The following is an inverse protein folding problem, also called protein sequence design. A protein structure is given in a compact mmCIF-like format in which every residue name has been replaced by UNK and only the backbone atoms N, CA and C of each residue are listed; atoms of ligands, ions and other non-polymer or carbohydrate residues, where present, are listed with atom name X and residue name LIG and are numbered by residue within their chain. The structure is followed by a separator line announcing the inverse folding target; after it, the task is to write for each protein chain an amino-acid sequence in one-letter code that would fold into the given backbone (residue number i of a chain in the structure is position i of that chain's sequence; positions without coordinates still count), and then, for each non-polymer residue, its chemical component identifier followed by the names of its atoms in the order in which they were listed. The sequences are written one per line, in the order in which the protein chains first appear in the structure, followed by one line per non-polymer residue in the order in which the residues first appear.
data_IF_577158901545
#
_entry.id   IF_577158901545
#
_cell.length_a   1.000
_cell.length_b   1.000
_cell.length_c   1.000
_cell.angle_alpha   90.00
_cell.angle_beta   90.00
_cell.angle_gamma   90.00
#
_symmetry.space_group_name_H-M   'P 1'
#
loop_
_entity.id
_entity.type
_entity.pdbx_description
1 polymer ?
#
# COMPACT_ATOMS: atom_id res chain seq x y z
N UNK A 1 -3.03 0.40 -0.12
CA UNK A 1 -3.46 0.21 0.41
C UNK A 1 -4.27 -0.76 1.23
N UNK A 2 -4.94 -1.11 1.93
CA UNK A 2 -5.50 -1.81 3.32
C UNK A 2 -4.92 -1.94 4.49
N UNK A 3 -3.54 -1.25 4.76
CA UNK A 3 -3.33 -1.21 6.63
C UNK A 3 -3.94 -0.66 7.28
N UNK A 4 -5.23 -0.24 6.98
CA UNK A 4 -6.49 0.18 8.69
C UNK A 4 -7.16 -0.95 8.45
N UNK A 5 -7.09 -1.88 7.35
CA UNK A 5 -8.02 -3.25 7.62
C UNK A 5 -9.53 -2.79 7.97
N UNK A 6 -10.05 -2.03 7.55
CA UNK A 6 -11.69 -1.16 7.77
C UNK A 6 -12.36 -2.03 7.86
N UNK A 7 -12.26 -3.30 7.21
CA UNK A 7 -13.84 -4.55 7.36
C UNK A 7 -13.62 -4.88 8.06
N UNK A 8 -12.89 -5.82 9.23
CA UNK A 8 -12.35 -6.39 10.07
C UNK A 8 -12.76 -5.19 11.73
N UNK A 9 -12.25 -3.57 11.03
CA UNK A 9 -12.31 -2.62 12.21
C UNK A 9 -13.07 -1.86 12.49
N UNK A 10 -14.08 -1.76 12.64
CA UNK A 10 -15.31 -0.85 12.95
C UNK A 10 -14.73 0.58 13.39
N UNK A 11 -13.76 1.38 13.76
CA UNK A 11 -13.40 2.61 13.80
C UNK A 11 -12.03 3.11 13.02
N UNK A 12 -11.55 4.05 12.33
CA UNK A 12 -10.67 4.36 12.21
C UNK A 12 -9.88 5.11 13.36
N UNK A 13 -10.85 5.79 13.98
CA UNK A 13 -9.86 6.21 15.93
C UNK A 13 -9.45 5.13 16.11
N UNK A 14 -9.92 3.84 16.55
CA UNK A 14 -9.22 3.06 17.48
C UNK A 14 -8.21 2.81 17.00
N UNK A 15 -7.93 2.44 15.13
CA UNK A 15 -6.37 2.47 15.10
C UNK A 15 -5.65 3.27 15.17
N UNK A 16 -5.93 4.88 14.80
CA UNK A 16 -5.30 5.70 15.06
C UNK A 16 -4.71 5.73 16.82
N UNK A 17 -5.78 5.16 17.43
CA UNK A 17 -5.28 5.40 18.83
C UNK A 17 -4.29 3.97 19.31
N UNK A 18 -4.39 2.94 18.53
CA UNK A 18 -3.39 2.05 19.03
C UNK A 18 -2.02 2.07 18.69
N UNK A 19 -2.03 2.23 17.47
CA UNK A 19 -0.75 2.63 16.54
C UNK A 19 -0.64 4.43 16.24
N UNK A 20 -0.69 5.05 17.40
CA UNK A 20 -0.22 6.59 17.31
C UNK A 20 0.70 6.95 16.87
N UNK A 21 2.12 6.60 17.80
CA UNK A 21 3.40 6.74 16.73
C UNK A 21 3.68 6.29 15.77
N UNK A 22 2.77 5.33 14.51
CA UNK A 22 2.81 5.51 13.28
C UNK A 22 2.12 6.43 12.21
N UNK A 23 1.15 6.77 13.53
CA UNK A 23 0.24 7.78 12.70
C UNK A 23 0.98 9.35 12.86
N UNK A 24 1.23 9.23 13.92
CA UNK A 24 2.56 10.88 13.97
C UNK A 24 3.51 10.64 13.37
N UNK A 25 4.24 10.01 12.99
CA UNK A 25 5.20 9.57 11.98
C UNK A 25 4.66 10.16 10.68
N UNK A 26 3.77 9.34 10.37
CA UNK A 26 3.03 9.64 8.90
C UNK A 26 2.86 11.48 8.61
N UNK A 27 1.83 11.83 9.93
CA UNK A 27 1.48 13.48 9.79
C UNK A 27 3.06 14.33 9.92
N UNK A 28 3.95 13.68 10.26
CA UNK A 28 5.57 14.57 9.54
C UNK A 28 5.29 14.52 8.12
N UNK A 29 5.17 13.31 7.55
CA UNK A 29 5.71 13.29 6.06
C UNK A 29 4.39 13.88 5.62
N UNK A 30 3.25 13.83 6.14
CA UNK A 30 2.41 14.55 5.05
C UNK A 30 2.12 16.35 5.00
N UNK A 31 2.70 16.51 5.97
CA UNK A 31 3.33 18.45 6.68
C UNK A 31 4.16 18.99 5.63
N UNK A 32 5.26 17.53 5.24
CA UNK A 32 6.55 18.08 4.30
C UNK A 32 5.45 17.94 3.26
N UNK A 33 4.88 17.61 2.46
CA UNK A 33 4.13 17.13 1.56
C UNK A 33 4.84 15.66 1.08
N UNK A 34 5.02 14.92 1.81
CA UNK A 34 5.99 14.00 1.11
C UNK A 34 5.41 12.90 1.56
N UNK A 35 3.76 12.33 1.43
CA UNK A 35 2.85 11.24 2.07
C UNK A 35 1.67 11.48 0.66
N UNK A 36 1.42 10.14 0.28
CA UNK A 36 0.09 10.26 -0.29
C UNK A 36 -0.85 8.93 0.24
N UNK A 37 -1.94 8.67 0.00
CA UNK A 37 -2.23 7.49 0.20
C UNK A 37 -2.99 7.17 -0.90
N UNK A 38 -3.30 5.50 -1.21
CA UNK A 38 -3.60 4.66 -1.98
C UNK A 38 -4.75 4.13 -1.04
N UNK A 39 -5.91 4.07 -1.29
CA UNK A 39 -6.98 2.89 -0.93
C UNK A 39 -7.20 1.48 -1.62
N UNK A 40 -7.15 0.88 -0.54
CA UNK A 40 -7.21 -0.83 -1.33
C UNK A 40 -8.95 -1.34 -0.76
N UNK A 41 -9.21 -2.07 -1.18
CA UNK A 41 -10.78 -3.16 -1.17
C UNK A 41 -11.21 -3.31 0.43
N UNK A 42 -9.79 -2.75 1.36
CA UNK A 42 -10.51 -2.58 2.87
C UNK A 42 -10.77 -1.84 3.10
N UNK A 43 -10.61 -0.78 2.56
CA UNK A 43 -10.53 0.48 2.42
C UNK A 43 -11.21 1.39 1.79
N UNK A 44 -12.06 0.84 1.10
CA UNK A 44 -13.03 1.67 -0.05
C UNK A 44 -13.83 2.68 0.83
N UNK A 45 -13.90 2.86 2.08
CA UNK A 45 -14.79 4.00 2.66
C UNK A 45 -13.77 5.14 2.66
N UNK A 46 -12.57 5.01 1.84
CA UNK A 46 -11.64 6.34 2.41
C UNK A 46 -11.88 6.81 0.57
N UNK A 47 -12.59 6.16 -0.27
CA UNK A 47 -12.76 6.74 -1.31
C UNK A 47 -13.61 7.98 -1.10
N UNK A 48 -14.89 7.92 -0.25
CA UNK A 48 -15.80 9.13 0.05
C UNK A 48 -15.09 9.97 1.14
N UNK A 49 -14.95 11.51 0.20
CA UNK A 49 -14.52 12.93 1.30
C UNK A 49 -14.91 13.06 1.92
N UNK A 50 -16.05 12.84 2.83
CA UNK A 50 -16.88 13.49 3.75
C UNK A 50 -16.26 12.39 4.37
N UNK A 51 -16.05 11.64 4.46
CA UNK A 51 -15.51 10.05 5.24
C UNK A 51 -14.13 10.71 5.68
N UNK A 52 -13.18 10.88 4.34
CA UNK A 52 -11.44 11.00 4.86
C UNK A 52 -11.62 12.06 6.29
N UNK A 53 -12.77 13.23 5.62
CA UNK A 53 -12.65 14.94 6.53
C UNK A 53 -13.15 14.38 8.00
N UNK A 54 -14.47 13.56 8.18
CA UNK A 54 -14.87 13.66 9.55
C UNK A 54 -13.88 12.54 10.42
N UNK A 55 -12.84 11.57 9.29
CA UNK A 55 -11.91 10.56 10.06
C UNK A 55 -10.99 10.43 10.12
N UNK A 56 -9.89 11.32 9.12
CA UNK A 56 -8.70 11.38 9.02
C UNK A 56 -7.67 12.77 9.09
N UNK A 57 -8.56 13.86 9.30
CA UNK A 57 -8.16 15.07 9.60
C UNK A 57 -7.54 15.84 10.92
N UNK A 58 -8.11 14.95 11.67
CA UNK A 58 -8.01 15.83 13.26
C UNK A 58 -7.92 14.23 13.69
N UNK A 59 -7.65 13.60 14.87
CA UNK A 59 -7.43 12.91 15.81
C UNK A 59 -7.30 13.65 17.52
N UNK A 60 -8.02 13.04 18.31
CA UNK A 60 -8.61 13.08 19.88
C UNK A 60 -7.33 12.85 21.09
N UNK A 61 -6.92 14.15 21.01
CA UNK A 61 -5.76 13.93 22.09
C UNK A 61 -6.61 13.83 23.77
N UNK A 62 -5.89 12.63 24.17
CA UNK A 62 -6.56 12.46 25.35
C UNK A 62 -5.67 13.23 26.44
N UNK A 63 -4.68 13.56 26.50
CA UNK A 63 -4.31 14.28 27.29
C UNK A 63 -4.36 15.44 27.20
N UNK A 64 -3.94 16.54 26.16
CA UNK A 64 -5.22 17.96 25.79
C UNK A 64 -6.74 17.82 26.26
N UNK A 65 -7.39 16.82 26.20
CA UNK A 65 -8.56 17.28 25.95
C UNK A 65 -9.40 17.30 24.55
N UNK A 66 -8.38 17.33 23.43
CA UNK A 66 -9.14 18.13 22.50
C UNK A 66 -8.57 17.77 21.13
N UNK A 67 -9.04 17.82 20.05
CA UNK A 67 -9.00 17.54 18.41
C UNK A 67 -8.08 18.34 17.88
N UNK A 68 -6.92 17.68 17.49
CA UNK A 68 -5.44 17.97 17.16
C UNK A 68 -5.59 17.80 15.61
N UNK A 69 -5.23 18.23 14.54
CA UNK A 69 -4.86 18.12 12.90
C UNK A 69 -3.74 16.76 12.90
N UNK A 70 -4.83 15.97 12.08
CA UNK A 70 -3.30 14.56 11.54
C UNK A 70 -3.30 15.01 10.19
N UNK A 71 -4.26 15.14 8.97
CA UNK A 71 -4.03 15.09 7.73
C UNK A 71 -5.13 16.12 6.91
N UNK A 72 -5.04 16.92 7.92
CA UNK A 72 -6.49 17.88 7.02
C UNK A 72 -6.35 18.53 5.72
N UNK A 73 -7.12 18.01 5.10
CA UNK A 73 -7.29 18.48 3.53
C UNK A 73 -6.39 17.31 2.94
N UNK A 74 -6.48 16.08 3.71
CA UNK A 74 -5.68 15.02 2.79
C UNK A 74 -6.48 14.91 1.66
N UNK A 75 -5.98 14.08 0.67
CA UNK A 75 -6.74 13.38 -0.66
C UNK A 75 -6.23 11.91 -0.40
N UNK A 76 -7.41 10.91 -0.40
CA UNK A 76 -6.68 9.48 -0.35
C UNK A 76 -6.90 9.38 -2.13
N UNK A 77 -6.65 8.44 -2.78
CA UNK A 77 -6.39 8.54 -3.96
C UNK A 77 -6.81 6.90 -4.31
N UNK A 78 -7.12 6.03 -5.54
CA UNK A 78 -7.53 5.07 -6.06
C UNK A 78 -6.07 4.40 -6.62
N UNK A 79 -5.48 5.46 -7.29
CA UNK A 79 -4.19 5.24 -7.57
C UNK A 79 -3.53 6.49 -7.71
N UNK A 80 -2.15 6.50 -8.17
CA UNK A 80 -1.11 7.97 -8.61
C UNK A 80 -0.52 7.26 -9.95
N UNK A 81 -0.58 8.88 -10.89
CA UNK A 81 0.86 8.52 -11.88
C UNK A 81 2.03 9.20 -11.99
N UNK A 82 3.13 8.87 -11.55
CA UNK A 82 4.67 9.05 -11.34
C UNK A 82 4.75 9.46 -12.68
N UNK A 83 5.27 11.02 -12.90
CA UNK A 83 5.87 11.27 -14.11
C UNK A 83 7.27 11.45 -14.21
N UNK A 84 8.11 11.21 -15.08
CA UNK A 84 9.21 11.56 -15.03
C UNK A 84 9.64 12.99 -15.77
N UNK A 85 10.32 13.92 -15.17
CA UNK A 85 9.94 15.40 -15.32
C UNK A 85 10.71 15.47 -16.93
N UNK A 86 12.10 14.66 -17.48
CA UNK A 86 12.60 14.83 -18.71
C UNK A 86 11.95 14.16 -19.89
N UNK A 87 11.81 12.73 -19.88
CA UNK A 87 11.52 11.98 -20.56
C UNK A 87 9.64 11.98 -20.71
N UNK A 88 8.67 12.28 -19.76
CA UNK A 88 7.69 12.10 -19.71
C UNK A 88 7.07 10.58 -19.35
N UNK A 89 8.04 9.36 -19.02
CA UNK A 89 7.74 8.42 -18.58
C UNK A 89 6.88 8.58 -17.48
N UNK A 90 6.17 7.46 -17.43
CA UNK A 90 4.40 7.25 -16.49
C UNK A 90 4.89 6.13 -15.86
N UNK A 91 4.78 6.01 -14.66
CA UNK A 91 4.84 4.84 -13.41
C UNK A 91 3.69 4.68 -12.85
N UNK A 92 2.68 3.70 -12.93
CA UNK A 92 1.20 3.74 -12.52
C UNK A 92 1.06 3.29 -11.07
N UNK A 93 0.66 3.69 -10.20
CA UNK A 93 0.69 3.23 -8.88
C UNK A 93 -0.75 2.93 -8.56
N UNK A 94 -0.92 1.69 -8.02
CA UNK A 94 -2.30 1.10 -7.51
C UNK A 94 -2.07 0.35 -6.23
N UNK A 95 -3.22 -0.09 -6.32
CA UNK A 95 -3.46 -1.47 -4.93
C UNK A 95 -3.21 -2.98 -5.55
N UNK A 96 -3.80 -2.83 -6.25
CA UNK A 96 -4.21 -4.30 -7.21
C UNK A 96 -5.88 -4.68 -7.17
N UNK A 97 -6.49 -4.41 -6.40
CA UNK A 97 -7.44 -5.08 -6.26
C UNK A 97 -8.99 -4.07 -7.13
N UNK A 98 -8.14 -3.58 -8.33
CA UNK A 98 -9.26 -3.12 -9.37
C UNK A 98 -9.29 -4.09 -10.19
N UNK A 99 -8.59 -4.93 -10.63
CA UNK A 99 -9.29 -6.34 -11.48
C UNK A 99 -9.86 -6.85 -10.73
N UNK A 100 -10.16 -6.86 -9.64
CA UNK A 100 -10.90 -7.91 -8.68
C UNK A 100 -12.73 -7.11 -9.07
N UNK A 101 -13.45 -7.22 -9.87
CA UNK A 101 -14.22 -6.65 -10.09
C UNK A 101 -15.48 -6.89 -9.25
N UNK A 102 -15.86 -8.33 -8.62
CA UNK A 102 -16.88 -8.90 -7.68
C UNK A 102 -16.58 -8.16 -6.07
N UNK A 103 -14.94 -8.40 -5.79
CA UNK A 103 -15.13 -7.68 -4.73
C UNK A 103 -15.43 -6.10 -4.57
N UNK A 104 -14.79 -5.40 -5.69
CA UNK A 104 -15.13 -4.11 -5.67
C UNK A 104 -16.59 -3.49 -5.43
N UNK A 105 -17.20 -4.09 -6.74
CA UNK A 105 -18.88 -4.14 -6.61
C UNK A 105 -19.64 -4.45 -5.13
N UNK A 106 -19.02 -5.81 -4.54
CA UNK A 106 -19.93 -5.90 -3.84
C UNK A 106 -19.33 -5.81 -2.15
N UNK A 107 -18.31 -4.42 -2.17
CA UNK A 107 -17.50 -4.73 -1.06
C UNK A 107 -18.26 -4.29 0.41
N UNK A 108 -19.80 -3.76 0.27
CA UNK A 108 -21.19 -3.51 1.67
C UNK A 108 -21.14 -5.18 2.53
N UNK A 109 -21.45 -6.06 1.36
CA UNK A 109 -21.94 -7.46 1.80
C UNK A 109 -20.48 -8.01 2.43
N UNK A 110 -19.37 -8.14 1.56
CA UNK A 110 -18.02 -8.85 2.35
C UNK A 110 -18.18 -8.23 3.37
N UNK A 111 -17.38 -7.08 3.48
CA UNK A 111 -17.52 -6.42 4.74
C UNK A 111 -18.40 -7.25 6.23
N UNK A 112 -19.47 -6.82 5.64
CA UNK A 112 -20.58 -7.37 6.59
C UNK A 112 -20.51 -8.78 7.27
N UNK A 113 -20.26 -9.67 6.14
CA UNK A 113 -19.67 -11.14 6.60
C UNK A 113 -18.20 -11.28 7.22
N UNK A 114 -17.26 -10.88 6.56
CA UNK A 114 -15.99 -10.91 7.25
C UNK A 114 -16.41 -10.25 9.18
N UNK A 115 -17.02 -9.37 8.98
CA UNK A 115 -17.34 -8.37 10.61
C UNK A 115 -18.15 -9.37 11.41
N UNK A 116 -19.02 -9.78 11.28
CA UNK A 116 -20.19 -10.29 11.48
C UNK A 116 -20.57 -11.52 11.45
N UNK A 117 -19.63 -12.59 11.09
CA UNK A 117 -20.15 -13.68 10.60
C UNK A 117 -18.79 -14.38 10.96
N UNK A 118 -17.57 -14.27 9.83
CA UNK A 118 -16.55 -14.86 9.75
C UNK A 118 -15.30 -14.16 11.20
N UNK A 119 -15.47 -12.83 11.70
CA UNK A 119 -14.42 -12.59 12.94
C UNK A 119 -14.83 -13.63 13.74
N UNK A 120 -16.70 -13.78 14.49
CA UNK A 120 -16.58 -14.39 15.74
C UNK A 120 -15.93 -15.78 14.95
N UNK A 121 -16.15 -16.27 14.22
CA UNK A 121 -16.32 -17.90 13.65
C UNK A 121 -14.66 -17.88 13.41
N UNK A 122 -13.87 -17.38 13.27
CA UNK A 122 -12.56 -17.22 13.47
C UNK A 122 -12.10 -17.49 14.95
N UNK A 123 -12.73 -16.93 16.17
CA UNK A 123 -12.44 -17.35 17.48
C UNK A 123 -12.82 -18.89 17.85
N UNK A 124 -13.84 -19.33 17.01
CA UNK A 124 -13.95 -21.10 17.50
C UNK A 124 -13.33 -22.04 16.57
N UNK A 125 -11.83 -21.18 15.43
CA UNK A 125 -11.35 -22.09 15.01
C UNK A 125 -11.68 -22.29 13.48
N UNK A 126 -13.05 -22.02 12.93
CA UNK A 126 -13.15 -21.57 11.76
C UNK A 126 -12.52 -20.60 10.50
N UNK A 127 -11.81 -21.38 9.52
CA UNK A 127 -11.48 -19.58 8.81
C UNK A 127 -12.36 -18.99 7.90
N UNK A 128 -11.98 -17.88 7.67
CA UNK A 128 -12.44 -16.73 6.48
C UNK A 128 -12.34 -17.00 5.15
N UNK A 129 -13.17 -17.25 4.57
CA UNK A 129 -13.02 -17.83 3.28
C UNK A 129 -12.31 -16.72 2.25
N UNK A 130 -12.87 -15.08 2.69
CA UNK A 130 -13.08 -13.91 2.42
C UNK A 130 -11.72 -13.50 2.38
N UNK A 131 -10.49 -14.05 3.72
CA UNK A 131 -9.28 -13.41 3.24
C UNK A 131 -8.65 -14.10 2.57
N UNK A 132 -8.33 -12.97 1.49
CA UNK A 132 -7.64 -12.88 0.08
C UNK A 132 -6.03 -13.76 0.47
N UNK A 133 -5.84 -13.74 1.41
CA UNK A 133 -4.32 -14.74 1.52
C UNK A 133 -3.88 -15.96 1.12
N UNK A 134 -5.24 -16.61 1.38
CA UNK A 134 -5.10 -17.94 0.78
C UNK A 134 -5.16 -19.13 -0.21
N UNK A 135 -5.46 -18.44 -1.29
CA UNK A 135 -5.90 -18.90 -2.60
C UNK A 135 -4.96 -18.27 -3.62
N UNK A 136 -3.70 -19.57 -4.02
CA UNK A 136 -2.38 -19.23 -5.16
C UNK A 136 -2.84 -18.34 -6.31
N UNK A 137 -4.42 -19.25 -6.85
CA UNK A 137 -5.05 -19.26 -7.69
C UNK A 137 -5.56 -18.25 -8.27
N UNK A 138 -6.37 -17.48 -6.88
CA UNK A 138 -6.51 -15.68 -7.35
C UNK A 138 -5.48 -14.97 -7.01
N UNK A 139 -4.66 -14.75 -6.52
CA UNK A 139 -3.71 -14.06 -6.72
C UNK A 139 -3.01 -14.33 -7.78
N UNK A 140 -2.63 -15.63 -8.14
CA UNK A 140 -2.14 -15.70 -9.51
C UNK A 140 -3.20 -15.38 -10.99
N UNK A 141 -4.73 -14.94 -10.95
CA UNK A 141 -5.69 -14.68 -11.68
C UNK A 141 -5.06 -12.89 -11.85
N UNK A 142 -5.55 -12.25 -10.58
CA UNK A 142 -4.91 -10.70 -10.47
C UNK A 142 -4.01 -10.55 -10.98
N UNK A 143 -2.81 -11.11 -10.89
CA UNK A 143 -1.19 -10.57 -11.37
C UNK A 143 -1.40 -10.68 -12.72
N UNK A 144 -1.70 -11.79 -13.30
CA UNK A 144 -2.52 -12.02 -14.91
C UNK A 144 -2.98 -11.11 -15.56
N UNK A 145 -4.14 -10.79 -14.68
CA UNK A 145 -5.02 -9.82 -15.52
C UNK A 145 -4.19 -8.48 -15.91
N UNK A 146 -3.45 -8.15 -14.80
CA UNK A 146 -2.33 -6.48 -14.72
C UNK A 146 -0.97 -6.39 -15.76
N UNK A 147 -0.90 -8.27 -15.68
CA UNK A 147 0.27 -8.32 -17.27
C UNK A 147 -0.12 -8.45 -18.16
N UNK A 148 -1.62 -8.63 -18.39
CA UNK A 148 -2.46 -8.75 -19.79
C UNK A 148 -2.43 -7.36 -19.93
N UNK A 149 -2.93 -6.40 -18.78
CA UNK A 149 -2.88 -4.45 -19.10
C UNK A 149 -1.73 -4.19 -19.41
N UNK A 150 -0.52 -4.53 -18.74
CA UNK A 150 0.97 -4.14 -19.07
C UNK A 150 0.95 -4.14 -20.73
N UNK A 151 0.89 -5.67 -21.18
CA UNK A 151 1.17 -6.03 -22.69
C UNK A 151 0.87 -5.34 -22.89
N UNK A 152 -0.87 -4.93 -23.22
CA UNK A 152 -1.49 -4.24 -23.95
C UNK A 152 -1.29 -2.83 -23.80
N UNK A 153 -1.05 -1.96 -23.18
CA UNK A 153 -0.92 -0.34 -22.81
C UNK A 153 0.58 -0.29 -23.10
N UNK A 154 1.19 -1.03 -22.93
CA UNK A 154 3.00 -0.52 -22.79
C UNK A 154 3.36 0.37 -21.56
N UNK A 155 2.99 0.23 -20.39
CA UNK A 155 2.69 0.60 -19.11
C UNK A 155 3.56 -0.18 -17.99
N UNK A 156 4.35 0.78 -17.50
CA UNK A 156 4.65 0.15 -16.13
C UNK A 156 4.01 0.18 -15.07
N UNK A 157 3.58 -0.75 -13.66
CA UNK A 157 2.61 -1.00 -13.44
C UNK A 157 3.47 -1.28 -11.73
N UNK A 158 2.98 -0.54 -10.73
CA UNK A 158 3.26 -0.81 -9.37
C UNK A 158 2.37 -1.11 -8.69
N UNK A 159 2.39 -2.14 -7.98
CA UNK A 159 0.87 -2.42 -7.14
C UNK A 159 1.33 -3.37 -5.75
N UNK A 160 0.68 -3.47 -4.93
CA UNK A 160 0.97 -4.23 -3.41
C UNK A 160 -0.38 -5.17 -3.20
N UNK A 161 -1.22 -5.79 -4.06
CA UNK A 161 -2.31 -6.53 -3.46
C UNK A 161 -2.42 -7.58 -2.66
N UNK A 162 -1.62 -8.80 -3.86
CA UNK A 162 -1.44 -10.11 -3.51
C UNK A 162 -0.17 -10.12 -2.13
N UNK A 163 0.58 -9.40 -2.08
CA UNK A 163 1.48 -9.51 -0.86
C UNK A 163 2.74 -10.49 -1.16
N UNK A 164 2.75 -10.65 -2.63
CA UNK A 164 3.88 -11.17 -3.19
C UNK A 164 4.74 -10.09 -4.10
N UNK A 165 5.87 -10.02 -3.31
CA UNK A 165 6.82 -8.93 -3.99
C UNK A 165 7.65 -9.32 -4.70
N UNK A 166 7.30 -8.85 -6.45
CA UNK A 166 7.45 -8.73 -7.81
C UNK A 166 8.51 -8.19 -8.19
N UNK A 167 9.62 -8.47 -9.58
CA UNK A 167 10.41 -7.39 -10.02
C UNK A 167 10.61 -7.80 -11.12
N UNK A 168 10.64 -7.63 -12.65
CA UNK A 168 10.40 -7.96 -13.65
C UNK A 168 11.87 -7.88 -14.21
N UNK A 169 12.21 -9.32 -14.59
CA UNK A 169 13.47 -9.42 -15.27
C UNK A 169 13.36 -8.34 -16.57
N UNK A 170 14.86 -8.74 -17.79
CA UNK A 170 15.08 -7.91 -18.75
C UNK A 170 13.79 -8.81 -19.56
N UNK A 171 12.98 -8.12 -20.20
CA UNK A 171 12.14 -8.78 -21.74
C UNK A 171 11.00 -9.51 -20.86
N UNK A 172 10.92 -8.98 -19.64
CA UNK A 172 9.56 -9.35 -19.01
C UNK A 172 8.32 -8.18 -18.76
N UNK A 173 7.11 -8.25 -18.92
CA UNK A 173 6.09 -7.40 -18.75
C UNK A 173 6.74 -6.24 -16.89
N UNK A 174 6.75 -5.18 -17.66
CA UNK A 174 6.83 -4.32 -16.55
C UNK A 174 6.12 -4.19 -15.02
N UNK A 175 5.38 -5.53 -14.56
CA UNK A 175 4.89 -4.86 -13.28
C UNK A 175 5.96 -5.35 -12.12
N UNK A 176 5.44 -4.88 -10.82
CA UNK A 176 6.26 -4.51 -10.23
C UNK A 176 5.22 -5.23 -8.73
N UNK A 177 5.40 -5.17 -7.96
CA UNK A 177 5.24 -6.00 -6.93
C UNK A 177 5.59 -5.68 -5.47
N UNK A 178 5.02 -4.52 -4.45
CA UNK A 178 5.78 -3.85 -3.49
C UNK A 178 5.91 -4.88 -2.03
N UNK A 179 5.03 -6.04 -2.27
CA UNK A 179 5.06 -7.24 -1.44
C UNK A 179 4.13 -6.60 -0.06
N UNK A 180 4.26 -7.30 0.82
CA UNK A 180 3.57 -6.44 2.43
C UNK A 180 4.21 -5.36 3.00
N UNK A 181 3.47 -4.85 3.88
CA UNK A 181 4.20 -4.30 4.82
C UNK A 181 3.32 -4.48 5.78
N UNK A 182 2.96 -5.44 6.51
CA UNK A 182 1.94 -6.11 7.52
C UNK A 182 2.73 -7.25 8.11
N UNK A 183 3.77 -7.43 7.50
CA UNK A 183 4.78 -8.72 7.74
C UNK A 183 4.86 -8.28 9.70
N UNK A 184 5.07 -9.29 10.41
CA UNK A 184 5.46 -8.85 11.79
C UNK A 184 6.58 -8.89 12.08
N UNK A 185 7.69 -9.11 10.60
CA UNK A 185 9.16 -8.80 11.19
C UNK A 185 10.14 -8.22 10.51
N UNK A 186 9.54 -7.72 9.23
CA UNK A 186 9.81 -7.23 7.84
C UNK A 186 8.43 -6.78 7.20
N UNK A 187 9.12 -5.41 6.35
CA UNK A 187 8.11 -4.73 4.90
C UNK A 187 8.80 -4.62 4.12
N UNK A 188 8.22 -5.02 2.67
CA UNK A 188 9.08 -4.86 1.89
C UNK A 188 8.18 -3.43 1.04
N UNK A 189 9.12 -2.97 -0.16
CA UNK A 189 9.01 -1.93 -0.58
C UNK A 189 9.79 -1.58 -1.89
N UNK A 190 9.15 -0.83 -3.03
CA UNK A 190 10.13 -0.32 -3.99
C UNK A 190 10.60 0.99 -3.56
N UNK A 191 11.70 1.17 -3.89
CA UNK A 191 12.44 2.69 -4.03
C UNK A 191 12.90 2.96 -5.16
N UNK A 192 12.44 4.52 -5.42
CA UNK A 192 13.09 4.85 -6.79
C UNK A 192 13.95 5.89 -6.12
N UNK A 193 14.71 6.04 -6.67
CA UNK A 193 16.30 7.05 -6.56
C UNK A 193 17.18 7.19 -7.87
N UNK A 194 17.11 8.58 -7.91
CA UNK A 194 18.29 8.76 -9.29
C UNK A 194 17.60 8.34 -10.82
N UNK A 195 16.56 7.49 -10.67
CA UNK A 195 16.48 7.19 -12.15
C UNK A 195 16.48 5.75 -12.23
N UNK A 196 16.64 5.18 -10.95
CA UNK A 196 16.91 4.12 -10.48
C UNK A 196 15.60 3.47 -9.58
N UNK A 197 15.37 1.90 -9.73
CA UNK A 197 14.38 1.11 -8.96
C UNK A 197 14.80 -0.08 -8.64
N UNK A 198 14.43 -0.26 -7.32
CA UNK A 198 14.84 -1.56 -6.34
C UNK A 198 13.59 -1.89 -5.60
N UNK A 199 13.52 -3.32 -5.40
CA UNK A 199 12.86 -4.07 -4.81
C UNK A 199 13.78 -4.17 -3.17
N UNK A 200 13.15 -3.70 -1.75
CA UNK A 200 14.04 -3.45 -0.66
C UNK A 200 13.29 -4.16 0.35
N UNK A 201 13.85 -4.98 1.04
CA UNK A 201 13.38 -4.75 2.37
C UNK A 201 13.60 -4.48 3.83
N UNK A 202 12.84 -4.21 4.65
CA UNK A 202 13.05 -3.38 5.66
C UNK A 202 12.79 -4.56 7.20
N UNK A 203 13.95 -4.71 7.71
CA UNK A 203 13.59 -5.33 8.91
C UNK A 203 14.13 -5.87 10.11
N UNK A 204 13.70 -6.64 11.01
CA UNK A 204 14.53 -5.94 12.70
C UNK A 204 15.84 -7.08 12.64
N UNK A 205 16.63 -6.49 12.67
CA UNK A 205 17.84 -7.64 13.21
C UNK A 205 18.74 -7.49 13.60
N UNK A 206 19.80 -8.32 14.74
CA UNK A 206 20.43 -7.88 15.73
C UNK A 206 21.70 -8.42 15.68
N UNK A 207 22.09 -7.43 16.60
CA UNK A 207 24.02 -7.35 16.71
C UNK A 207 24.06 -8.63 17.28
N UNK A 208 25.59 -8.85 17.27
CA UNK A 208 26.34 -9.44 18.22
C UNK A 208 26.21 -9.27 19.81
N UNK A 209 25.82 -8.66 20.54
CA UNK A 209 25.78 -7.88 21.77
C UNK A 209 24.13 -8.39 22.07
N UNK A 210 23.15 -8.82 20.74
CA UNK A 210 22.03 -9.22 21.40
C UNK A 210 21.05 -7.57 21.35
N UNK A 211 21.40 -6.15 21.15
CA UNK A 211 20.86 -5.29 20.76
C UNK A 211 19.81 -5.22 18.88
N UNK A 212 19.05 -5.26 19.27
CA UNK A 212 17.83 -4.95 18.11
C UNK A 212 18.33 -3.51 17.36
N UNK A 213 18.16 -3.81 15.67
CA UNK A 213 18.51 -2.47 15.20
C UNK A 213 17.55 -3.03 13.96
N UNK A 214 16.74 -1.62 12.78
CA UNK A 214 16.28 -2.02 11.33
C UNK A 214 17.45 -1.68 10.54
N UNK A 215 18.03 -2.57 9.64
CA UNK A 215 18.23 -3.11 8.72
C UNK A 215 17.24 -3.30 7.99
N UNK A 216 18.22 -2.46 6.47
CA UNK A 216 17.60 -1.82 5.26
C UNK A 216 18.36 -3.36 4.13
N UNK A 217 17.87 -4.48 3.27
CA UNK A 217 18.38 -5.19 2.40
C UNK A 217 17.91 -4.85 1.45
N UNK A 218 18.56 -4.59 0.29
CA UNK A 218 18.54 -4.69 -1.44
C UNK A 218 17.54 -6.22 -1.69
N UNK A 219 16.28 -6.36 -2.17
CA UNK A 219 15.95 -8.19 -2.46
C UNK A 219 16.60 -8.20 -3.94
N UNK A 220 16.46 -7.10 -5.01
CA UNK A 220 16.63 -7.09 -6.24
C UNK A 220 16.95 -5.63 -7.01
N UNK A 221 17.93 -5.42 -7.73
CA UNK A 221 18.28 -4.06 -8.30
C UNK A 221 19.15 -3.90 -7.85
N UNK A 222 19.32 -2.64 -7.85
CA UNK A 222 18.51 -1.67 -8.61
C UNK A 222 18.84 -1.69 -10.51
N UNK A 223 17.70 -1.58 -10.86
CA UNK A 223 17.64 -1.11 -12.41
C UNK A 223 17.40 0.31 -13.04
N UNK A 224 18.10 0.53 -14.10
CA UNK A 224 17.44 1.58 -14.76
C UNK A 224 16.14 1.60 -15.03
N UNK A 225 15.30 2.99 -14.61
CA UNK A 225 14.07 3.14 -15.26
C UNK A 225 14.03 3.48 -16.58
N UNK A 226 14.83 4.06 -17.23
CA UNK A 226 15.11 3.91 -18.88
C UNK A 226 16.50 4.09 -19.13
N UNK A 227 16.94 4.03 -20.07
CA UNK A 227 18.41 3.29 -20.66
C UNK A 227 18.72 5.20 -21.02
N UNK A 228 18.67 6.25 -20.58
CA UNK A 228 19.11 7.45 -20.79
C UNK A 228 20.08 7.73 -20.16
N UNK A 229 21.01 8.56 -20.42
CA UNK A 229 22.30 9.04 -19.59
C UNK A 229 21.60 10.01 -18.66
N UNK A 230 22.81 10.12 -17.45
CA UNK A 230 22.32 10.71 -16.01
C UNK A 230 22.94 12.47 -16.30
N UNK A 231 21.41 12.98 -16.68
CA UNK A 231 21.05 14.25 -16.15
C UNK A 231 19.70 14.47 -15.33
N UNK A 232 19.64 14.92 -14.20
CA UNK A 232 18.78 15.22 -13.35
C UNK A 232 17.45 14.53 -13.26
N UNK A 233 17.68 13.17 -12.83
CA UNK A 233 16.29 12.34 -12.50
C UNK A 233 15.25 13.04 -11.45
N UNK A 234 14.39 13.79 -11.84
CA UNK A 234 13.50 14.04 -10.74
C UNK A 234 11.90 13.73 -11.27
N UNK A 235 11.31 12.84 -10.35
CA UNK A 235 9.72 12.73 -10.87
C UNK A 235 8.99 13.83 -10.14
N UNK A 236 8.10 14.24 -11.30
CA UNK A 236 6.98 15.01 -11.25
C UNK A 236 5.54 14.61 -10.87
N UNK A 237 4.84 14.60 -10.25
CA UNK A 237 3.43 13.78 -10.12
C UNK A 237 2.01 14.99 -10.31
N UNK A 238 1.51 14.28 -11.48
CA UNK A 238 0.32 14.73 -11.55
C UNK A 238 -1.09 14.00 -11.52
#
# INVERSE_FOLDING_TARGET
GDGDELWENKRLSDIIRVHSNVFWLLSKFYKRKKLYFIYGNHDMVKKNHKYVKKHMYKYFDERQKKDLPLFENIKVHEGLILRHKVNNYKIFLIHGHQVELLNNELWKITRFLVRYLWRPLNFFGLNDPTKTADSYHRKHAVEKKLIEWIEKENQMLIAGHTHRPMFPKEGEPLYFNTGSTVHPRCITGIEINHGQIQLVKWYINTKRDGTLFIDRKVLVGPAKLCQTPLAECYISKV
#
